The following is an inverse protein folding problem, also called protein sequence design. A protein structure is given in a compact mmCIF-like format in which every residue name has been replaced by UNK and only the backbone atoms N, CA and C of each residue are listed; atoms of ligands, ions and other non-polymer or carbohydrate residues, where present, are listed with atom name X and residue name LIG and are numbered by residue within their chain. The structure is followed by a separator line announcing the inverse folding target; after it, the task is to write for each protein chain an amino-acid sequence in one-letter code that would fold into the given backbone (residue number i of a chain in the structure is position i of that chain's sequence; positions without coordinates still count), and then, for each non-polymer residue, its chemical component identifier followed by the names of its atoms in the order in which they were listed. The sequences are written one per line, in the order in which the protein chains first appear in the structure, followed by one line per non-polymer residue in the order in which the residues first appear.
data_IF_687555214700
#
_entry.id   IF_687555214700
#
_cell.length_a   1.000
_cell.length_b   1.000
_cell.length_c   1.000
_cell.angle_alpha   90.00
_cell.angle_beta   90.00
_cell.angle_gamma   90.00
#
_symmetry.space_group_name_H-M   'P 1'
#
loop_
_entity.id
_entity.type
_entity.pdbx_description
1 polymer ?
#
# COMPACT_ATOMS: atom_id res chain seq x y z
N UNK A 1 -13.39 -21.95 7.77
CA UNK A 1 -14.21 -20.38 7.92
C UNK A 1 -14.42 -19.81 6.31
N UNK A 2 -15.60 -19.29 6.09
CA UNK A 2 -15.60 -18.69 4.83
C UNK A 2 -16.43 -17.13 4.96
N UNK A 3 -15.15 -16.44 4.68
CA UNK A 3 -15.37 -15.23 5.17
C UNK A 3 -14.32 -13.93 4.26
N UNK A 4 -14.25 -12.89 4.61
CA UNK A 4 -13.81 -12.05 3.15
C UNK A 4 -12.26 -12.46 2.87
N UNK A 5 -11.72 -12.51 1.81
CA UNK A 5 -10.55 -12.84 1.13
C UNK A 5 -10.52 -14.23 0.93
N UNK A 6 -11.82 -15.42 1.33
CA UNK A 6 -11.27 -16.78 0.95
C UNK A 6 -12.33 -17.27 -0.24
N UNK A 7 -12.44 -18.26 -0.46
CA UNK A 7 -12.91 -19.24 -1.17
C UNK A 7 -13.60 -20.52 -0.41
N UNK A 8 -14.25 -21.24 -1.24
CA UNK A 8 -14.95 -22.43 -1.17
C UNK A 8 -15.71 -23.06 -2.13
N UNK A 9 -15.37 -24.72 -2.02
CA UNK A 9 -15.76 -25.16 -3.34
C UNK A 9 -17.00 -26.47 -2.84
N UNK A 10 -17.62 -26.13 -3.61
CA UNK A 10 -19.04 -27.42 -3.38
C UNK A 10 -19.52 -28.10 -4.54
N UNK A 11 -19.13 -28.99 -4.79
CA UNK A 11 -19.69 -29.74 -6.23
C UNK A 11 -19.13 -29.24 -7.47
N UNK A 12 -19.72 -28.47 -8.05
CA UNK A 12 -19.34 -28.20 -9.47
C UNK A 12 -19.57 -26.51 -9.25
N UNK A 13 -19.47 -26.09 -7.70
CA UNK A 13 -19.79 -24.46 -7.67
C UNK A 13 -18.29 -24.19 -6.93
N UNK A 14 -17.61 -23.07 -7.21
CA UNK A 14 -16.40 -21.93 -6.13
C UNK A 14 -17.65 -20.69 -5.67
N UNK A 15 -17.43 -20.52 -4.47
CA UNK A 15 -17.89 -19.33 -3.54
C UNK A 15 -16.61 -18.67 -3.48
N UNK A 16 -16.97 -17.72 -4.21
CA UNK A 16 -15.46 -16.78 -3.57
C UNK A 16 -15.88 -15.66 -3.06
N UNK A 17 -15.56 -14.96 -1.71
CA UNK A 17 -15.69 -13.57 -0.87
C UNK A 17 -14.56 -12.70 -1.45
N UNK A 18 -15.15 -11.75 -2.33
CA UNK A 18 -13.60 -10.34 -2.56
C UNK A 18 -12.87 -9.92 -1.78
N UNK A 19 -11.71 -9.64 -1.32
CA UNK A 19 -11.23 -9.04 -0.42
C UNK A 19 -11.98 -7.67 -0.59
N UNK A 20 -12.34 -6.95 -1.43
CA UNK A 20 -12.86 -6.04 -1.70
C UNK A 20 -14.18 -5.16 -1.03
N UNK A 21 -14.92 -6.58 -0.69
CA UNK A 21 -16.43 -6.73 -0.73
C UNK A 21 -16.48 -7.84 0.64
N UNK A 22 -17.43 -7.05 1.70
CA UNK A 22 -18.14 -7.40 2.87
C UNK A 22 -19.95 -8.34 2.41
N UNK A 23 -20.01 -7.78 2.21
CA UNK A 23 -21.44 -8.14 1.99
C UNK A 23 -21.94 -9.42 0.52
N UNK A 24 -21.02 -9.03 -0.03
CA UNK A 24 -21.45 -9.61 -1.63
C UNK A 24 -20.06 -10.80 -2.07
N UNK A 25 -20.90 -11.83 -2.17
CA UNK A 25 -19.64 -13.19 -2.75
C UNK A 25 -20.28 -13.12 -3.83
N UNK A 26 -19.02 -14.16 -4.73
CA UNK A 26 -19.01 -14.58 -6.11
C UNK A 26 -19.36 -16.20 -6.53
N UNK A 27 -20.23 -16.32 -6.84
CA UNK A 27 -20.63 -18.18 -7.25
C UNK A 27 -20.64 -18.42 -8.18
N UNK A 28 -19.62 -18.99 -8.82
CA UNK A 28 -18.82 -19.56 -10.13
C UNK A 28 -19.61 -21.21 -10.62
N UNK A 29 -20.24 -21.40 -10.54
CA UNK A 29 -21.05 -22.93 -11.58
C UNK A 29 -20.32 -23.27 -12.76
N UNK A 30 -19.84 -24.18 -12.80
CA UNK A 30 -18.84 -25.14 -13.49
C UNK A 30 -20.02 -26.45 -14.26
N UNK A 31 -19.45 -26.68 -15.41
CA UNK A 31 -19.88 -28.01 -16.54
C UNK A 31 -18.80 -28.41 -16.65
N UNK A 32 -18.15 -29.20 -15.97
CA UNK A 32 -16.67 -30.03 -16.22
C UNK A 32 -15.41 -28.38 -16.28
N UNK A 33 -15.15 -28.10 -17.22
CA UNK A 33 -13.84 -26.72 -17.59
C UNK A 33 -14.54 -25.75 -17.37
N UNK A 34 -15.95 -25.91 -18.25
CA UNK A 34 -16.62 -24.58 -18.61
C UNK A 34 -17.38 -24.10 -17.50
N UNK A 35 -17.21 -22.33 -17.59
CA UNK A 35 -17.86 -21.62 -16.43
C UNK A 35 -19.48 -21.67 -17.00
N UNK A 36 -20.21 -22.13 -16.34
CA UNK A 36 -21.88 -22.16 -17.15
C UNK A 36 -22.05 -20.55 -16.56
N UNK A 37 -22.14 -20.55 -15.18
CA UNK A 37 -22.55 -19.55 -14.56
C UNK A 37 -21.92 -18.80 -13.94
N UNK A 38 -21.89 -17.33 -13.58
CA UNK A 38 -21.47 -16.41 -12.54
C UNK A 38 -22.48 -15.39 -11.67
N UNK A 39 -22.96 -15.62 -10.37
CA UNK A 39 -23.97 -14.78 -9.59
C UNK A 39 -23.19 -14.43 -8.51
N UNK A 40 -23.57 -12.82 -8.26
CA UNK A 40 -23.56 -12.39 -7.21
C UNK A 40 -24.58 -12.82 -6.08
N UNK A 41 -24.07 -12.97 -4.26
CA UNK A 41 -25.21 -13.87 -3.47
C UNK A 41 -24.47 -13.20 -1.76
N UNK A 42 -25.64 -12.68 -1.35
CA UNK A 42 -25.50 -11.75 -0.02
C UNK A 42 -24.62 -12.78 1.07
N UNK A 43 -23.85 -12.67 1.14
CA UNK A 43 -23.07 -13.33 2.11
C UNK A 43 -23.44 -13.90 3.61
N UNK A 44 -24.47 -13.32 4.06
CA UNK A 44 -25.27 -13.30 5.34
C UNK A 44 -26.61 -14.19 4.68
N UNK A 45 -27.00 -13.76 4.30
CA UNK A 45 -28.61 -14.41 3.77
C UNK A 45 -28.67 -15.62 2.59
N UNK A 46 -27.13 -15.67 1.59
CA UNK A 46 -27.23 -16.88 0.86
C UNK A 46 -27.87 -16.37 -0.20
N UNK A 47 -28.88 -15.64 -0.33
CA UNK A 47 -29.33 -15.04 -1.29
C UNK A 47 -28.96 -14.43 -2.74
N UNK A 48 -29.33 -15.26 -3.62
CA UNK A 48 -28.97 -14.73 -5.35
C UNK A 48 -29.26 -13.19 -5.34
N UNK A 49 -27.86 -11.94 -5.75
CA UNK A 49 -28.58 -10.50 -5.64
C UNK A 49 -28.82 -10.90 -7.14
N UNK A 50 -28.68 -11.28 -8.18
CA UNK A 50 -27.98 -11.31 -10.13
C UNK A 50 -26.99 -12.26 -10.30
N UNK A 51 -27.26 -11.89 -11.41
CA UNK A 51 -26.18 -12.81 -12.38
C UNK A 51 -24.98 -11.89 -13.09
N UNK A 52 -24.07 -12.34 -13.74
CA UNK A 52 -22.97 -11.22 -14.76
C UNK A 52 -22.44 -12.60 -15.24
N UNK A 53 -22.21 -11.62 -16.33
CA UNK A 53 -21.57 -12.35 -17.39
C UNK A 53 -19.75 -11.62 -17.09
N UNK A 54 -19.32 -11.11 -16.83
CA UNK A 54 -18.01 -11.23 -16.15
C UNK A 54 -17.73 -10.47 -14.82
N UNK A 55 -16.85 -10.94 -14.05
CA UNK A 55 -16.24 -10.53 -12.85
C UNK A 55 -14.82 -10.65 -12.85
N UNK A 56 -14.32 -9.50 -12.00
CA UNK A 56 -12.53 -9.17 -12.13
C UNK A 56 -12.76 -9.10 -10.52
N UNK A 57 -12.12 -10.19 -9.95
CA UNK A 57 -11.02 -10.85 -8.71
C UNK A 57 -10.00 -10.46 -8.40
N UNK A 58 -9.53 -9.47 -7.67
CA UNK A 58 -8.35 -8.96 -7.50
C UNK A 58 -7.59 -9.28 -6.14
N UNK A 59 -6.44 -9.30 -6.06
CA UNK A 59 -5.67 -9.97 -5.37
C UNK A 59 -6.16 -9.62 -3.96
N UNK A 60 -6.69 -10.79 -2.98
CA UNK A 60 -6.45 -10.81 -1.79
C UNK A 60 -5.51 -9.84 -0.40
N UNK A 61 -4.28 -9.80 -1.04
CA UNK A 61 -3.35 -8.62 -0.51
C UNK A 61 -2.43 -7.69 -1.30
N UNK A 62 -2.12 -6.90 -1.01
CA UNK A 62 -1.35 -6.09 -2.03
C UNK A 62 0.06 -5.83 -2.28
N UNK A 63 0.86 -7.31 -1.47
CA UNK A 63 2.09 -7.39 -1.60
C UNK A 63 2.03 -9.16 -2.32
N UNK A 64 1.22 -9.48 -3.09
CA UNK A 64 0.83 -10.86 -3.51
C UNK A 64 1.79 -11.07 -4.70
N UNK A 65 2.76 -11.74 -4.50
CA UNK A 65 3.40 -11.94 -5.42
C UNK A 65 4.26 -13.85 -5.98
N UNK A 66 4.87 -13.58 -6.84
CA UNK A 66 5.09 -14.85 -7.88
C UNK A 66 6.38 -15.43 -6.85
N UNK A 67 6.44 -17.00 -6.60
CA UNK A 67 7.51 -17.70 -5.61
C UNK A 67 8.44 -17.35 -6.14
N UNK A 68 8.51 -16.81 -7.74
CA UNK A 68 10.06 -16.63 -8.26
C UNK A 68 10.57 -15.23 -8.03
N UNK A 69 9.57 -14.50 -7.07
CA UNK A 69 9.76 -13.06 -7.08
C UNK A 69 9.95 -13.02 -5.88
N UNK A 70 9.62 -13.82 -4.62
CA UNK A 70 10.06 -14.00 -3.65
C UNK A 70 11.43 -14.63 -2.92
N UNK A 71 11.61 -15.66 -3.60
CA UNK A 71 13.27 -16.35 -3.83
C UNK A 71 14.44 -15.37 -3.98
N UNK A 72 14.17 -14.23 -4.95
CA UNK A 72 14.48 -13.83 -5.84
C UNK A 72 15.08 -12.09 -4.54
N UNK A 73 13.48 -12.11 -4.38
CA UNK A 73 13.97 -10.71 -3.20
C UNK A 73 14.54 -11.29 -2.08
N UNK A 74 14.31 -12.76 -1.30
CA UNK A 74 15.13 -13.66 -0.20
C UNK A 74 16.59 -13.46 -0.03
N UNK A 75 17.09 -14.04 -1.80
CA UNK A 75 18.33 -13.69 -1.61
C UNK A 75 19.10 -11.85 -1.55
N UNK A 76 18.33 -10.95 -1.99
CA UNK A 76 18.63 -9.71 -1.75
C UNK A 76 18.66 -8.92 -0.24
N UNK A 77 17.67 -9.89 0.27
CA UNK A 77 17.91 -9.39 1.93
C UNK A 77 18.71 -10.22 2.52
N UNK A 78 19.10 -11.30 2.24
CA UNK A 78 20.40 -12.01 2.30
C UNK A 78 21.54 -11.27 2.63
N UNK A 79 21.54 -10.81 1.58
CA UNK A 79 22.85 -10.01 0.79
C UNK A 79 23.13 -8.64 1.80
N UNK A 80 21.68 -8.25 2.05
CA UNK A 80 21.91 -6.80 2.48
C UNK A 80 22.27 -6.69 4.05
N UNK A 81 21.44 -7.99 4.74
CA UNK A 81 21.50 -8.48 5.99
C UNK A 81 22.55 -8.66 6.22
N UNK A 82 23.83 -9.36 5.05
CA UNK A 82 25.12 -10.29 5.67
C UNK A 82 26.10 -8.44 5.72
N UNK A 83 26.00 -7.47 4.89
CA UNK A 83 26.58 -6.62 4.77
C UNK A 83 25.86 -5.67 5.65
N UNK A 84 25.15 -5.22 6.39
CA UNK A 84 24.77 -4.50 7.50
C UNK A 84 25.14 -5.32 8.88
N UNK A 85 25.11 -6.67 9.08
CA UNK A 85 26.04 -7.20 10.21
C UNK A 85 27.37 -6.72 9.80
N UNK A 86 27.88 -6.93 9.03
CA UNK A 86 29.63 -6.85 9.07
C UNK A 86 29.92 -5.30 9.40
N UNK A 87 28.53 -3.96 8.98
CA UNK A 87 28.94 -2.75 9.32
C UNK A 87 28.75 -3.10 11.01
N UNK A 88 27.49 -3.26 11.61
CA UNK A 88 27.52 -3.77 13.48
C UNK A 88 28.18 -3.44 13.77
N UNK A 89 28.84 -5.12 13.28
CA UNK A 89 29.96 -6.01 13.99
C UNK A 89 31.56 -4.81 14.12
N UNK A 90 32.23 -4.37 13.00
CA UNK A 90 32.76 -3.76 13.00
C UNK A 90 32.66 -2.17 13.31
N UNK A 91 31.32 -1.54 14.33
CA UNK A 91 31.49 -0.87 14.93
C UNK A 91 30.82 -1.17 16.87
N UNK A 92 31.32 -2.52 16.97
CA UNK A 92 31.32 -3.05 18.10
C UNK A 92 29.73 -3.20 18.71
N UNK A 93 28.71 -3.20 17.81
CA UNK A 93 27.00 -3.29 17.97
C UNK A 93 26.81 -4.34 17.98
N UNK A 94 27.23 -5.01 18.69
CA UNK A 94 26.92 -6.69 18.69
C UNK A 94 25.46 -7.63 19.44
N UNK A 95 24.92 -6.56 19.82
CA UNK A 95 23.62 -6.84 20.21
C UNK A 95 22.23 -6.25 19.03
N UNK A 96 22.74 -5.09 18.21
CA UNK A 96 22.08 -4.64 17.38
C UNK A 96 22.24 -5.54 16.31
N UNK A 97 23.36 -6.49 16.02
CA UNK A 97 23.74 -7.37 15.19
C UNK A 97 22.96 -8.92 15.06
N UNK A 98 23.20 -9.15 16.40
CA UNK A 98 22.37 -10.28 16.78
C UNK A 98 20.47 -10.23 16.61
N UNK A 99 20.53 -8.73 17.24
CA UNK A 99 18.53 -8.69 16.54
C UNK A 99 18.53 -8.62 15.78
N UNK A 100 18.90 -7.96 14.50
CA UNK A 100 18.46 -8.08 13.20
C UNK A 100 18.95 -8.96 12.74
N UNK A 101 20.29 -10.64 12.86
CA UNK A 101 19.87 -11.34 12.39
C UNK A 101 18.68 -11.89 12.81
N UNK A 102 18.40 -12.48 13.86
CA UNK A 102 17.17 -12.88 14.48
C UNK A 102 16.16 -12.75 13.69
N UNK A 103 15.79 -11.59 13.76
CA UNK A 103 14.37 -10.82 13.12
C UNK A 103 14.26 -11.10 11.82
N UNK A 104 15.20 -10.77 10.86
CA UNK A 104 15.21 -10.81 9.29
C UNK A 104 15.33 -12.50 9.25
N UNK A 105 15.99 -13.20 9.69
CA UNK A 105 16.23 -14.65 9.75
C UNK A 105 14.30 -15.30 9.76
N UNK A 106 13.68 -15.03 10.78
CA UNK A 106 12.90 -15.09 10.92
C UNK A 106 11.66 -14.88 10.01
N UNK A 107 11.79 -13.10 9.51
CA UNK A 107 10.97 -13.22 8.70
C UNK A 107 11.53 -13.79 7.32
N UNK A 108 12.57 -14.19 7.08
CA UNK A 108 12.72 -14.35 5.61
C UNK A 108 12.00 -16.11 5.46
N UNK A 109 12.22 -17.05 6.89
CA UNK A 109 11.27 -18.14 7.40
C UNK A 109 9.84 -18.10 6.60
N UNK A 110 9.44 -17.46 7.49
CA UNK A 110 8.09 -17.33 6.95
C UNK A 110 7.82 -16.93 5.34
N UNK A 111 8.47 -15.83 5.12
CA UNK A 111 8.26 -15.50 3.80
C UNK A 111 8.96 -16.83 2.52
N UNK A 112 9.33 -17.77 2.71
CA UNK A 112 9.84 -18.74 2.31
C UNK A 112 8.83 -19.90 2.19
N UNK A 113 8.01 -19.89 3.56
CA UNK A 113 7.06 -20.61 3.84
C UNK A 113 5.70 -20.80 3.85
N UNK A 114 5.52 -19.68 4.15
CA UNK A 114 3.84 -18.52 3.98
C UNK A 114 3.52 -17.52 3.18
N UNK A 115 4.90 -17.01 2.07
CA UNK A 115 4.84 -16.57 1.13
C UNK A 115 3.89 -15.06 1.72
N UNK A 116 4.32 -14.60 3.17
CA UNK A 116 4.15 -13.70 3.74
C UNK A 116 4.76 -13.77 5.42
N UNK A 117 5.11 -12.15 5.83
CA UNK A 117 5.40 -12.20 7.42
C UNK A 117 4.97 -11.42 7.58
N UNK A 118 4.39 -10.48 8.99
CA UNK A 118 4.39 -9.52 9.65
C UNK A 118 5.06 -8.70 9.36
N UNK A 119 5.21 -7.28 8.86
CA UNK A 119 5.63 -6.44 8.53
C UNK A 119 6.44 -6.61 7.51
N UNK A 120 5.66 -7.13 6.20
CA UNK A 120 6.47 -6.74 5.24
C UNK A 120 6.85 -6.24 4.29
N UNK A 121 5.92 -4.99 4.75
CA UNK A 121 6.36 -4.42 4.14
C UNK A 121 7.36 -3.27 4.13
N UNK A 122 8.17 -3.55 5.16
CA UNK A 122 9.69 -3.08 5.34
C UNK A 122 10.88 -3.78 4.60
N UNK A 123 10.33 -4.86 3.35
CA UNK A 123 10.88 -5.11 2.29
C UNK A 123 9.85 -4.81 1.14
N UNK A 124 9.45 -3.93 0.79
CA UNK A 124 8.44 -3.32 -0.43
C UNK A 124 9.32 -3.19 -1.63
N UNK A 125 10.52 -2.33 -1.37
CA UNK A 125 11.17 -2.19 -2.37
C UNK A 125 11.87 -2.94 -2.99
N UNK A 126 12.32 -4.05 -2.12
CA UNK A 126 12.91 -5.62 -2.87
C UNK A 126 11.96 -6.47 -3.86
N UNK A 127 10.84 -5.97 -2.89
CA UNK A 127 10.01 -6.85 -3.96
C UNK A 127 9.04 -6.40 -4.99
N UNK A 128 9.04 -5.26 -4.90
CA UNK A 128 8.83 -4.54 -6.25
C UNK A 128 10.14 -4.33 -6.96
N UNK A 129 11.29 -4.96 -6.65
CA UNK A 129 12.00 -4.88 -7.73
C UNK A 129 12.85 -3.61 -7.79
N UNK A 130 12.74 -2.55 -7.18
CA UNK A 130 12.87 -0.75 -7.02
C UNK A 130 14.24 -0.90 -6.62
N UNK A 131 15.01 0.24 -7.07
CA UNK A 131 15.98 0.80 -6.71
C UNK A 131 15.81 1.52 -5.45
N UNK A 132 17.60 1.19 -4.49
CA UNK A 132 17.49 2.62 -3.48
C UNK A 132 17.14 3.84 -3.73
N UNK A 133 16.24 3.89 -2.72
CA UNK A 133 16.13 5.35 -2.78
C UNK A 133 15.10 6.10 -3.46
N UNK A 134 14.53 5.28 -4.48
CA UNK A 134 13.14 5.02 -5.03
C UNK A 134 12.16 5.62 -4.81
N UNK A 135 11.05 6.46 -5.10
CA UNK A 135 10.10 6.42 -4.71
C UNK A 135 8.98 5.63 -4.33
N UNK A 136 8.74 5.53 -3.66
CA UNK A 136 7.23 4.38 -3.45
C UNK A 136 6.22 4.58 -4.26
N UNK A 137 5.15 3.25 -4.74
CA UNK A 137 3.86 3.52 -5.66
C UNK A 137 3.29 3.63 -4.15
N UNK A 138 1.97 4.71 -4.28
CA UNK A 138 1.15 4.89 -3.86
C UNK A 138 -0.13 4.76 -4.11
N UNK A 139 -1.22 5.29 -3.58
CA UNK A 139 -2.58 5.40 -4.48
C UNK A 139 -2.67 6.59 -5.88
N UNK A 140 -1.87 7.13 -5.97
CA UNK A 140 -1.81 8.35 -6.96
C UNK A 140 -1.10 7.92 -8.27
N UNK A 141 -0.38 6.61 -7.53
CA UNK A 141 0.18 5.53 -9.18
C UNK A 141 -1.19 4.40 -9.68
N UNK A 142 -2.51 4.60 -8.92
CA UNK A 142 -3.47 3.81 -9.56
C UNK A 142 -4.64 4.74 -10.46
N UNK A 143 -4.32 6.24 -10.13
CA UNK A 143 -5.14 7.06 -11.03
C UNK A 143 -4.44 6.97 -12.64
N UNK A 144 -5.83 7.50 -13.48
CA UNK A 144 -5.34 7.83 -15.05
C UNK A 144 -3.54 8.84 -15.13
N UNK A 145 -3.26 9.28 -16.11
CA UNK A 145 -2.14 10.24 -15.79
C UNK A 145 -3.41 11.93 -15.75
N UNK A 146 -4.35 11.77 -16.70
CA UNK A 146 -5.45 12.65 -16.34
C UNK A 146 -6.28 13.39 -15.06
N UNK A 147 -5.99 12.31 -14.03
CA UNK A 147 -6.99 12.84 -12.68
C UNK A 147 -6.91 14.17 -12.45
N UNK A 148 -7.98 14.48 -11.74
CA UNK A 148 -8.08 15.95 -11.15
C UNK A 148 -8.32 15.26 -9.32
N UNK A 149 -7.07 16.40 -8.85
CA UNK A 149 -7.26 16.36 -6.77
C UNK A 149 -7.12 17.10 -6.31
N UNK A 150 -8.31 17.58 -5.55
CA UNK A 150 -9.09 18.42 -4.24
C UNK A 150 -7.93 17.88 -3.18
N UNK A 151 -7.60 19.36 -2.86
CA UNK A 151 -7.02 18.99 -1.24
C UNK A 151 -7.76 20.00 -0.30
N UNK A 152 -8.50 19.55 0.41
CA UNK A 152 -9.84 20.35 1.18
C UNK A 152 -8.55 20.62 2.28
N UNK A 153 -8.39 21.74 2.89
CA UNK A 153 -8.41 22.73 3.89
C UNK A 153 -7.20 22.29 3.61
N UNK A 154 -6.65 22.91 1.97
CA UNK A 154 -4.69 23.23 1.23
C UNK A 154 -3.80 23.42 2.64
N UNK A 155 -4.18 24.88 3.32
CA UNK A 155 -3.53 25.36 4.08
C UNK A 155 -2.99 24.43 5.39
N UNK A 156 -3.65 23.40 5.85
CA UNK A 156 -2.95 22.71 6.76
C UNK A 156 -2.59 21.15 5.90
N UNK A 157 -3.10 20.59 5.15
CA UNK A 157 -2.80 19.51 4.40
C UNK A 157 -1.97 19.46 3.82
N UNK A 158 -1.29 20.29 2.85
CA UNK A 158 -0.02 20.58 2.18
C UNK A 158 1.00 20.41 3.31
N UNK A 159 0.90 21.23 4.90
CA UNK A 159 1.97 21.60 5.32
C UNK A 159 2.05 19.61 6.05
N UNK A 160 0.86 19.06 6.04
CA UNK A 160 0.76 17.89 7.00
C UNK A 160 2.23 16.48 5.80
N UNK A 161 1.18 16.74 4.49
CA UNK A 161 1.89 16.01 3.37
C UNK A 161 3.18 16.43 3.62
N UNK A 162 3.95 17.52 3.36
CA UNK A 162 5.03 17.47 3.39
C UNK A 162 6.03 17.11 4.60
N UNK A 163 5.61 17.08 6.06
CA UNK A 163 6.11 16.81 7.17
C UNK A 163 6.29 15.15 7.29
N UNK A 164 5.09 14.53 6.88
CA UNK A 164 5.49 13.33 6.71
C UNK A 164 6.15 12.44 6.37
N UNK A 165 7.00 12.50 5.26
CA UNK A 165 8.77 11.88 5.18
C UNK A 165 9.69 12.10 6.23
N UNK A 166 9.57 13.31 6.74
CA UNK A 166 10.61 13.51 8.20
C UNK A 166 9.96 12.83 8.89
N UNK A 167 8.98 13.04 9.62
CA UNK A 167 8.59 12.16 10.72
C UNK A 167 8.88 10.81 10.51
N UNK A 168 8.52 10.10 9.32
CA UNK A 168 8.78 8.72 9.37
C UNK A 168 10.05 8.42 9.10
N UNK A 169 11.05 8.93 8.73
CA UNK A 169 12.70 9.24 8.21
C UNK A 169 13.16 8.75 9.88
N UNK A 170 13.03 10.11 10.75
CA UNK A 170 13.16 9.92 11.93
C UNK A 170 13.34 8.76 13.11
N UNK A 171 11.32 8.19 12.90
CA UNK A 171 11.27 6.67 13.24
C UNK A 171 12.18 5.69 13.13
N UNK A 172 12.44 5.49 11.60
CA UNK A 172 12.89 4.70 11.40
C UNK A 172 14.68 4.89 11.47
N UNK A 173 15.26 6.01 11.58
CA UNK A 173 16.44 6.30 11.54
C UNK A 173 16.92 5.44 13.25
N UNK A 174 15.98 5.47 14.44
CA UNK A 174 16.04 4.50 15.47
C UNK A 174 16.05 2.61 14.75
N UNK A 175 15.29 2.48 14.31
CA UNK A 175 14.79 1.33 14.12
C UNK A 175 15.91 0.60 13.27
N UNK A 176 16.55 1.50 12.58
CA UNK A 176 17.66 0.94 11.83
C UNK A 176 19.33 1.01 12.60
N UNK A 177 19.26 1.87 12.95
CA UNK A 177 20.27 2.19 13.93
C UNK A 177 20.19 1.16 15.19
N UNK A 178 19.23 0.74 16.08
CA UNK A 178 19.26 -0.08 17.03
C UNK A 178 19.27 -1.98 16.09
N UNK A 179 19.30 -1.86 15.31
CA UNK A 179 19.25 -3.46 14.44
C UNK A 179 17.82 -3.99 14.64
N UNK A 180 16.93 -3.35 14.68
CA UNK A 180 15.10 -3.75 14.48
C UNK A 180 14.94 -4.10 13.14
N UNK A 181 15.21 -3.11 12.14
CA UNK A 181 14.89 -2.91 10.71
C UNK A 181 16.71 -3.07 9.45
N UNK A 182 16.41 -3.72 8.84
CA UNK A 182 17.34 -3.14 7.75
C UNK A 182 17.45 -2.07 7.44
N UNK A 183 18.39 -1.38 6.00
CA UNK A 183 18.28 -0.41 5.90
C UNK A 183 17.09 0.13 4.51
N UNK A 184 16.96 -1.40 3.94
CA UNK A 184 15.90 -1.35 2.81
C UNK A 184 14.61 -0.86 2.94
N UNK A 185 14.31 -1.04 4.69
CA UNK A 185 13.42 -0.23 5.75
C UNK A 185 12.99 1.26 5.45
N UNK A 186 14.03 2.21 5.06
CA UNK A 186 13.88 3.57 4.74
C UNK A 186 13.65 3.83 3.49
N UNK A 187 12.90 2.69 2.37
CA UNK A 187 12.40 2.73 0.99
C UNK A 187 10.79 2.39 0.94
N UNK A 188 10.50 1.83 2.26
CA UNK A 188 8.91 1.81 2.32
C UNK A 188 8.81 2.92 3.62
N UNK A 189 8.70 4.21 2.71
CA UNK A 189 8.42 5.85 2.82
C UNK A 189 7.44 6.09 2.70
N UNK A 190 6.69 7.24 2.95
CA UNK A 190 5.76 8.43 2.53
C UNK A 190 6.66 9.03 1.02
N UNK A 191 5.69 9.57 0.76
CA UNK A 191 6.70 10.59 -0.91
C UNK A 191 7.00 11.72 -0.23
N UNK A 192 8.24 12.20 -0.65
CA UNK A 192 8.97 13.36 -0.45
C UNK A 192 7.98 14.31 -0.82
N UNK A 193 8.03 15.53 -0.69
CA UNK A 193 7.03 16.56 -1.07
C UNK A 193 7.06 17.09 -2.46
N UNK A 194 8.48 17.01 -3.16
CA UNK A 194 8.73 17.00 -4.43
C UNK A 194 8.38 15.76 -5.16
N UNK A 195 8.61 14.23 -4.95
CA UNK A 195 7.63 13.53 -5.38
C UNK A 195 6.50 13.39 -5.61
N UNK A 196 5.62 13.87 -4.65
CA UNK A 196 3.75 14.55 -4.33
C UNK A 196 3.91 15.54 -5.50
N UNK A 197 4.78 16.46 -5.59
CA UNK A 197 4.50 17.71 -6.49
C UNK A 197 4.70 16.90 -7.84
N UNK A 198 5.77 16.29 -8.35
CA UNK A 198 5.84 15.76 -9.52
C UNK A 198 4.95 14.88 -10.08
N UNK A 199 3.57 13.95 -9.08
CA UNK A 199 2.94 12.86 -9.60
C UNK A 199 1.18 13.86 -9.36
N UNK A 200 1.45 15.32 -9.19
CA UNK A 200 0.66 15.97 -9.53
C UNK A 200 0.14 16.25 -10.91
N UNK A 201 -1.66 16.04 -11.81
CA UNK A 201 -1.56 16.72 -12.32
C UNK A 201 -2.25 17.52 -12.65
N UNK A 202 -3.68 17.81 -12.10
CA UNK A 202 -4.39 19.04 -12.18
C UNK A 202 -4.38 18.80 -10.24
N UNK A 203 -4.73 20.07 -10.30
CA UNK A 203 -5.59 20.04 -8.66
C UNK A 203 -6.26 21.27 -8.41
N UNK A 204 -7.17 21.50 -7.39
CA UNK A 204 -8.28 22.63 -6.87
C UNK A 204 -7.60 22.29 -5.30
N UNK A 205 -6.93 23.53 -4.41
CA UNK A 205 -6.61 23.74 -3.29
C UNK A 205 -7.99 24.53 -2.96
N UNK A 206 -8.61 23.86 -1.89
CA UNK A 206 -9.86 24.13 -1.43
C UNK A 206 -9.52 24.70 0.09
N UNK A 207 -9.37 26.11 -0.04
CA UNK A 207 -9.01 26.80 1.48
C UNK A 207 -10.02 28.23 1.94
N UNK A 208 -10.38 28.44 2.75
CA UNK A 208 -10.77 29.63 3.28
C UNK A 208 -9.93 30.75 3.60
N UNK A 209 -8.45 30.37 4.00
CA UNK A 209 -7.16 31.30 4.11
C UNK A 209 -6.08 30.45 3.16
N UNK A 210 -5.74 30.37 1.89
CA UNK A 210 -4.87 29.60 0.98
C UNK A 210 -3.37 30.17 2.00
N UNK A 211 -2.46 29.28 1.61
CA UNK A 211 -0.94 29.64 1.95
C UNK A 211 -0.54 30.19 0.99
N UNK A 212 0.89 30.57 1.42
CA UNK A 212 1.77 31.28 0.19
C UNK A 212 1.91 29.94 -1.15
N UNK A 213 2.39 28.93 -0.96
CA UNK A 213 2.22 27.77 -1.63
C UNK A 213 1.41 27.81 -2.64
N UNK A 214 0.11 27.70 -2.32
CA UNK A 214 -1.13 27.49 -3.40
C UNK A 214 -1.24 28.73 -3.97
N UNK A 215 -1.33 30.28 -3.61
CA UNK A 215 -1.20 31.54 -3.99
C UNK A 215 -0.24 31.20 -5.06
N UNK A 216 1.00 31.12 -5.11
CA UNK A 216 2.79 30.85 -5.93
C UNK A 216 1.88 29.77 -7.23
N UNK A 217 1.40 28.57 -6.54
CA UNK A 217 0.69 27.82 -7.44
C UNK A 217 -0.41 27.59 -8.52
N UNK A 218 -1.22 28.91 -8.10
CA UNK A 218 -2.90 28.72 -8.61
C UNK A 218 -2.26 29.71 -10.11
N UNK A 219 -3.01 29.37 -11.16
CA UNK A 219 -3.32 29.75 -12.01
C UNK A 219 -4.62 30.85 -12.30
N UNK A 220 -5.73 30.01 -11.29
CA UNK A 220 -6.47 31.47 -11.30
C UNK A 220 -7.23 31.00 -9.72
N UNK A 221 -7.82 32.14 -9.05
CA UNK A 221 -7.97 32.04 -8.09
C UNK A 221 -9.66 32.17 -7.99
N UNK A 222 -10.32 31.38 -7.38
CA UNK A 222 -11.67 31.38 -7.10
C UNK A 222 -12.65 31.61 -6.01
N UNK A 223 -13.10 33.16 -5.46
CA UNK A 223 -13.98 33.22 -4.60
C UNK A 223 -15.60 33.02 -4.41
N UNK A 224 -15.58 32.01 -3.30
CA UNK A 224 -16.81 31.50 -3.03
C UNK A 224 -17.47 32.17 -1.52
N UNK A 225 -17.46 33.20 -1.32
CA UNK A 225 -18.23 34.07 -0.48
C UNK A 225 -19.59 34.12 0.06
N UNK A 226 -20.16 33.86 -0.98
CA UNK A 226 -21.96 33.72 -1.00
C UNK A 226 -22.26 32.49 -0.45
N UNK A 227 -22.56 32.31 1.13
CA UNK A 227 -23.44 31.18 1.37
C UNK A 227 -24.70 31.15 1.04
N UNK A 228 -25.63 29.64 1.00
CA UNK A 228 -26.44 29.79 0.12
C UNK A 228 -27.60 30.18 1.37
N UNK A 229 -27.57 30.26 2.00
CA UNK A 229 -28.18 30.50 3.69
C UNK A 229 -28.54 32.30 3.81
N UNK A 230 -27.54 32.61 2.76
CA UNK A 230 -27.82 34.58 3.34
C UNK A 230 -27.81 34.68 4.37
N UNK A 231 -26.75 33.91 5.09
CA UNK A 231 -26.35 34.70 6.74
C UNK A 231 -25.07 35.04 6.47
N UNK A 232 -24.76 36.63 6.67
CA UNK A 232 -24.09 37.40 7.16
C UNK A 232 -23.70 37.22 8.27
N UNK A 233 -22.20 37.17 8.29
CA UNK A 233 -21.26 36.95 9.62
C UNK A 233 -21.71 38.19 11.13
#
# INVERSE_FOLDING_TARGET
DFSRGSFRVRGDSLDIIPASSSNKGIRVEFFGDEIERIREFDVLTGNILGERNHVSISPASHFATSPEVLERAIKTIEDELEDRLRELNSQEKLLEAQRLRQRTNYDIEMIREMGYCSGIENYSRILDRRGPGTPPQTLLDYFPDDFLMFIDESHVTLPQCRAMYAGDRSRKDTLVEFGFRLPCAYDNRPLKFAEFENKINQVVFVSATPAQYEIDHSTNIAEQVIRPTGLLD
#
